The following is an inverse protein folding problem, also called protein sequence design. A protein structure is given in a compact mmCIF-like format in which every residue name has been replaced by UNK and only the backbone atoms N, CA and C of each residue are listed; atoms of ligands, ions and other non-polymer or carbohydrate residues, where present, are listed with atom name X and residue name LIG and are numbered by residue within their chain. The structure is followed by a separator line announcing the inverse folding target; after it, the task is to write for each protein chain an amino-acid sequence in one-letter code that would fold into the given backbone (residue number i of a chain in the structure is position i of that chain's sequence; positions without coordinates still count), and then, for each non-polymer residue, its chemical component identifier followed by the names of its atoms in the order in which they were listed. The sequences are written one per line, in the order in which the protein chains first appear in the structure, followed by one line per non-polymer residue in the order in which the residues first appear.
data_IF_678331361571
#
_entry.id   IF_678331361571
#
_cell.length_a   1.000
_cell.length_b   1.000
_cell.length_c   1.000
_cell.angle_alpha   90.00
_cell.angle_beta   90.00
_cell.angle_gamma   90.00
#
_symmetry.space_group_name_H-M   'P 1'
#
loop_
_entity.id
_entity.type
_entity.pdbx_description
1 polymer ?
#
# COMPACT_ATOMS: atom_id res chain seq x y z
N UNK A 1 4.36 -14.46 13.92
CA UNK A 1 5.20 -13.84 14.64
C UNK A 1 6.49 -13.89 14.39
N UNK A 2 7.72 -12.71 13.11
CA UNK A 2 8.36 -12.97 13.09
C UNK A 2 9.46 -12.60 14.41
N UNK A 3 10.36 -13.95 14.40
CA UNK A 3 10.85 -13.71 15.46
C UNK A 3 12.18 -12.73 15.19
N UNK A 4 13.19 -12.30 14.47
CA UNK A 4 14.02 -11.64 13.67
C UNK A 4 13.75 -10.73 12.59
N UNK A 5 13.95 -9.52 12.44
CA UNK A 5 13.78 -8.83 11.45
C UNK A 5 14.55 -8.85 10.69
N UNK A 6 14.51 -10.22 9.71
CA UNK A 6 15.32 -10.76 8.94
C UNK A 6 14.36 -10.42 7.16
N UNK A 7 14.14 -9.25 7.13
CA UNK A 7 13.28 -8.49 5.66
C UNK A 7 11.71 -8.81 5.74
N UNK A 8 11.36 -7.99 4.65
CA UNK A 8 9.52 -7.87 4.52
C UNK A 8 9.52 -9.24 3.75
N UNK A 9 9.98 -9.77 2.82
CA UNK A 9 9.71 -11.02 1.85
C UNK A 9 9.47 -12.13 2.90
N UNK A 10 10.07 -12.17 4.02
CA UNK A 10 9.90 -13.02 5.13
C UNK A 10 8.48 -13.29 5.45
N UNK A 11 7.47 -12.45 5.08
CA UNK A 11 6.05 -12.00 6.16
C UNK A 11 5.49 -13.20 5.07
N UNK A 12 5.66 -13.69 4.01
CA UNK A 12 5.12 -14.55 2.89
C UNK A 12 5.27 -15.70 3.27
N UNK A 13 6.65 -15.90 3.68
CA UNK A 13 6.84 -17.39 3.96
C UNK A 13 6.12 -17.82 5.48
N UNK A 14 6.38 -16.60 6.46
CA UNK A 14 5.47 -16.63 7.46
C UNK A 14 4.31 -16.76 7.19
N UNK A 15 3.28 -16.15 6.65
CA UNK A 15 2.05 -16.35 6.43
C UNK A 15 1.41 -17.75 5.09
N UNK A 16 2.59 -18.64 4.50
CA UNK A 16 2.03 -19.34 3.58
C UNK A 16 0.66 -20.51 4.09
N UNK A 17 0.91 -20.71 5.43
CA UNK A 17 -0.38 -21.72 5.47
C UNK A 17 -1.74 -20.36 5.48
N UNK A 18 -1.96 -19.45 5.89
CA UNK A 18 -2.69 -18.14 5.71
C UNK A 18 -2.92 -17.89 4.47
N UNK A 19 -2.11 -17.66 3.26
CA UNK A 19 -2.13 -17.60 2.45
C UNK A 19 -2.83 -19.37 1.74
N UNK A 20 -1.69 -19.99 1.57
CA UNK A 20 -2.39 -21.37 0.36
C UNK A 20 -2.05 -21.05 -0.58
N UNK A 21 -3.56 -21.43 -1.47
CA UNK A 21 -3.55 -21.00 -2.57
C UNK A 21 -4.13 -19.97 -3.34
N UNK A 22 -4.24 -19.09 -2.14
CA UNK A 22 -4.81 -17.25 -2.70
C UNK A 22 -3.49 -16.54 -3.08
N UNK A 23 -4.41 -15.22 -4.02
CA UNK A 23 -3.64 -14.23 -4.29
C UNK A 23 -3.67 -13.21 -2.68
N UNK A 24 -2.21 -12.90 -2.76
CA UNK A 24 -2.10 -11.98 -1.27
C UNK A 24 -2.21 -10.49 -2.06
N UNK A 25 -2.63 -9.83 -1.21
CA UNK A 25 -2.13 -8.30 -0.94
C UNK A 25 -1.18 -8.10 0.36
N UNK A 26 0.10 -7.39 -0.12
CA UNK A 26 1.10 -7.18 1.20
C UNK A 26 1.12 -5.60 1.56
N UNK A 27 0.63 -5.06 2.63
CA UNK A 27 0.42 -3.79 2.89
C UNK A 27 1.60 -3.11 3.97
N UNK A 28 2.45 -2.42 3.94
CA UNK A 28 2.97 -1.93 5.36
C UNK A 28 2.30 -1.29 6.21
N UNK A 29 2.57 -1.28 7.30
CA UNK A 29 1.65 -0.56 8.16
C UNK A 29 1.76 0.74 8.51
N UNK A 30 3.26 1.15 8.12
CA UNK A 30 3.42 2.66 8.29
C UNK A 30 3.43 3.30 6.75
N UNK A 31 2.90 3.03 5.85
CA UNK A 31 2.69 3.51 4.64
C UNK A 31 1.06 4.38 4.63
N UNK A 32 0.79 5.76 4.46
CA UNK A 32 -0.29 6.24 4.54
C UNK A 32 -0.68 6.72 2.60
N UNK A 33 -1.49 6.65 2.18
CA UNK A 33 -1.83 6.71 0.68
C UNK A 33 -3.04 8.02 0.65
N UNK A 34 -2.89 8.50 0.31
CA UNK A 34 -4.52 9.29 -0.35
C UNK A 34 -3.78 9.81 -1.66
N UNK A 35 -5.19 9.93 -2.30
CA UNK A 35 -5.59 10.29 -3.96
C UNK A 35 -6.85 9.94 -4.54
N UNK A 36 -7.03 10.91 -5.73
CA UNK A 36 -8.19 10.34 -6.57
C UNK A 36 -7.58 8.94 -7.13
N UNK A 37 -9.00 8.16 -7.17
CA UNK A 37 -9.08 7.00 -8.11
C UNK A 37 -8.02 5.83 -7.15
N UNK A 38 -7.87 6.14 -6.02
CA UNK A 38 -6.95 4.82 -5.89
C UNK A 38 -7.56 3.24 -5.04
N UNK A 39 -8.75 3.85 -5.57
CA UNK A 39 -10.00 2.27 -5.15
C UNK A 39 -9.88 1.56 -6.31
N UNK A 40 -10.16 2.47 -7.60
CA UNK A 40 -10.05 1.35 -8.82
C UNK A 40 -8.73 1.15 -9.45
N UNK A 41 -7.58 2.12 -8.91
CA UNK A 41 -6.32 1.30 -8.93
C UNK A 41 -5.87 0.09 -8.36
N UNK A 42 -6.62 -0.06 -6.69
CA UNK A 42 -6.46 -1.45 -5.98
C UNK A 42 -6.87 -2.61 -6.72
N UNK A 43 -8.61 -1.97 -7.20
CA UNK A 43 -9.36 -3.34 -7.54
C UNK A 43 -8.48 -3.69 -8.87
N UNK A 44 -8.43 -2.67 -9.75
CA UNK A 44 -7.27 -3.46 -11.00
C UNK A 44 -5.92 -4.50 -10.75
N UNK A 45 -5.67 -3.90 -9.49
CA UNK A 45 -4.20 -4.81 -9.38
C UNK A 45 -4.63 -6.45 -8.58
N UNK A 46 -5.77 -6.67 -7.63
CA UNK A 46 -6.50 -7.47 -7.16
C UNK A 46 -7.05 -8.41 -8.36
N UNK A 47 -7.86 -7.92 -9.03
CA UNK A 47 -8.65 -8.41 -10.26
C UNK A 47 -7.32 -8.95 -11.42
N UNK A 48 -5.85 -8.80 -11.29
CA UNK A 48 -5.07 -9.69 -11.74
C UNK A 48 -4.80 -10.81 -11.18
N UNK A 49 -4.84 -12.33 -12.31
CA UNK A 49 -4.33 -13.37 -12.22
C UNK A 49 -3.68 -13.99 -12.01
N UNK A 50 -2.14 -13.33 -12.64
CA UNK A 50 -1.22 -13.45 -12.64
C UNK A 50 0.13 -12.39 -11.73
N UNK A 51 0.63 -12.79 -11.72
CA UNK A 51 2.18 -12.13 -11.33
C UNK A 51 1.95 -11.05 -10.29
N UNK A 52 3.06 -10.30 -10.43
CA UNK A 52 3.02 -9.28 -9.30
C UNK A 52 2.75 -7.11 -9.60
N UNK A 53 2.10 -7.24 -9.05
CA UNK A 53 1.57 -5.76 -9.21
C UNK A 53 2.30 -4.74 -7.61
N UNK A 54 3.19 -3.81 -8.31
CA UNK A 54 4.07 -2.72 -7.33
C UNK A 54 3.22 -1.32 -7.74
N UNK A 55 3.47 -0.73 -6.74
CA UNK A 55 2.78 0.88 -6.92
C UNK A 55 4.22 1.89 -6.83
N UNK A 56 4.34 2.52 -7.91
CA UNK A 56 5.42 3.64 -7.83
C UNK A 56 5.08 4.86 -7.78
N UNK A 57 5.99 5.72 -6.73
CA UNK A 57 5.93 7.20 -6.51
C UNK A 57 6.77 8.06 -6.53
N UNK A 58 7.10 9.42 -7.90
CA UNK A 58 7.69 9.95 -7.52
C UNK A 58 8.29 10.70 -6.61
N UNK A 59 9.71 10.29 -6.13
CA UNK A 59 10.02 10.92 -4.74
C UNK A 59 10.98 11.93 -4.91
N UNK A 60 11.62 12.85 -3.85
CA UNK A 60 13.00 13.43 -4.25
C UNK A 60 14.44 12.83 -3.44
N UNK A 61 13.85 11.94 -2.62
CA UNK A 61 14.71 10.87 -1.82
C UNK A 61 15.01 9.63 -2.28
N UNK A 62 15.21 9.13 -3.38
CA UNK A 62 15.22 7.99 -4.54
C UNK A 62 16.09 7.09 -3.51
N UNK A 63 16.94 7.40 -2.90
CA UNK A 63 17.92 6.39 -2.23
C UNK A 63 17.27 5.95 -1.02
N UNK A 64 16.09 6.20 -0.76
CA UNK A 64 16.27 5.66 0.56
C UNK A 64 15.45 4.44 0.20
N UNK A 65 14.52 4.36 -0.82
CA UNK A 65 13.44 3.10 -1.10
C UNK A 65 14.10 2.07 -2.21
N UNK A 66 13.38 1.16 -2.44
CA UNK A 66 13.42 0.25 -3.49
C UNK A 66 13.21 1.24 -4.69
N UNK A 67 14.20 1.52 -5.89
CA UNK A 67 13.79 2.40 -6.98
C UNK A 67 13.32 1.29 -7.80
N UNK A 68 12.40 1.88 -8.67
CA UNK A 68 12.15 1.13 -10.55
C UNK A 68 12.69 2.25 -11.26
N UNK A 69 13.34 1.63 -12.44
CA UNK A 69 13.99 2.37 -13.85
C UNK A 69 13.03 1.86 -14.96
N UNK A 70 12.58 2.69 -15.68
CA UNK A 70 11.74 2.93 -17.11
C UNK A 70 12.51 3.40 -18.14
N UNK A 71 12.40 2.41 -18.85
CA UNK A 71 12.65 2.67 -20.45
C UNK A 71 12.13 3.69 -21.07
N UNK A 72 11.83 4.51 -22.14
CA UNK A 72 11.17 5.57 -22.99
C UNK A 72 9.99 5.42 -22.65
N UNK A 73 9.11 4.25 -22.90
CA UNK A 73 7.43 3.52 -22.70
C UNK A 73 7.44 3.33 -21.95
N UNK A 74 7.82 3.62 -20.50
CA UNK A 74 7.55 3.26 -18.96
C UNK A 74 7.29 1.86 -18.63
N UNK A 75 8.30 0.86 -19.64
CA UNK A 75 8.39 0.06 -18.90
C UNK A 75 9.27 -0.18 -18.11
N UNK A 76 8.76 -1.67 -16.90
CA UNK A 76 10.05 -1.36 -15.73
C UNK A 76 11.50 -2.52 -16.53
N UNK A 77 12.30 -1.58 -16.45
CA UNK A 77 13.78 -2.32 -16.71
C UNK A 77 14.27 -3.06 -15.88
N UNK A 78 14.62 -2.17 -14.50
CA UNK A 78 15.51 -2.64 -13.32
C UNK A 78 14.76 -1.95 -12.05
N UNK A 79 15.10 -3.15 -11.01
CA UNK A 79 14.79 -2.38 -9.89
C UNK A 79 15.86 -2.97 -8.96
N UNK A 80 16.44 -1.87 -7.75
CA UNK A 80 17.20 -1.95 -6.67
C UNK A 80 16.87 -1.30 -5.37
N UNK A 81 17.55 -1.59 -4.33
CA UNK A 81 16.83 -1.72 -3.55
C UNK A 81 18.34 -0.41 -2.81
N UNK A 82 17.70 0.45 -2.28
CA UNK A 82 18.22 1.53 -1.68
C UNK A 82 19.95 2.00 -2.55
N UNK A 83 19.51 2.22 -4.26
CA UNK A 83 20.90 2.19 -4.31
C UNK A 83 21.61 4.17 -4.20
N UNK A 84 23.01 3.74 -3.90
CA UNK A 84 23.80 4.62 -3.72
C UNK A 84 24.09 5.85 -4.50
N UNK A 85 23.54 5.03 -6.30
CA UNK A 85 23.21 6.34 -7.27
C UNK A 85 21.78 5.85 -8.33
N UNK A 86 20.86 6.61 -7.74
CA UNK A 86 19.39 5.73 -8.65
C UNK A 86 19.70 6.72 -9.67
N UNK A 87 19.03 5.45 -10.45
CA UNK A 87 18.80 5.63 -12.27
C UNK A 87 17.79 6.08 -12.32
N UNK A 88 16.35 6.53 -10.98
CA UNK A 88 15.05 6.69 -11.39
C UNK A 88 14.86 7.41 -10.38
N UNK A 89 14.10 8.54 -10.22
CA UNK A 89 13.29 9.00 -9.16
C UNK A 89 11.84 8.23 -8.72
N UNK A 90 11.82 7.39 -9.05
CA UNK A 90 10.51 6.46 -8.87
C UNK A 90 10.74 5.45 -7.66
N UNK A 91 10.39 5.61 -6.75
CA UNK A 91 10.26 4.78 -5.36
C UNK A 91 9.19 3.50 -5.43
N UNK A 92 9.77 2.16 -5.24
CA UNK A 92 8.36 1.16 -5.00
C UNK A 92 7.93 1.58 -3.60
N UNK A 93 6.67 1.96 -3.61
CA UNK A 93 5.81 2.14 -2.33
C UNK A 93 5.57 0.94 -1.78
N UNK A 94 5.37 0.91 0.24
CA UNK A 94 4.93 -0.75 0.41
C UNK A 94 3.45 -0.86 0.38
N UNK A 95 3.19 -0.86 -0.75
CA UNK A 95 1.89 -2.12 -0.91
C UNK A 95 2.12 -2.71 -2.36
N UNK A 96 1.90 -4.26 -2.48
CA UNK A 96 2.11 -5.10 -3.12
C UNK A 96 0.63 -6.04 -3.30
N UNK A 97 0.76 -6.84 -4.77
CA UNK A 97 -0.32 -7.86 -4.75
C UNK A 97 0.73 -8.68 -5.37
N UNK A 98 0.16 -9.84 -5.24
CA UNK A 98 1.13 -11.18 -6.32
C UNK A 98 -0.06 -12.25 -5.94
N UNK A 99 0.67 -12.43 -7.37
CA UNK A 99 -0.37 -14.42 -7.26
C UNK A 99 0.30 -15.09 -6.10
N UNK A 100 -0.04 -16.62 -6.14
CA UNK A 100 -0.10 -17.40 -5.29
C UNK A 100 1.12 -17.88 -5.40
N UNK A 101 2.73 -17.09 -6.18
CA UNK A 101 3.94 -17.89 -6.72
C UNK A 101 4.36 -17.32 -6.17
N UNK A 102 4.25 -16.31 -4.85
CA UNK A 102 4.74 -14.93 -4.04
C UNK A 102 5.76 -15.91 -2.89
N UNK A 103 5.09 -16.59 -2.21
CA UNK A 103 5.67 -17.66 -1.47
C UNK A 103 6.56 -18.73 -1.91
N UNK A 104 6.75 -19.07 -2.51
CA UNK A 104 7.50 -20.10 -3.10
C UNK A 104 8.99 -18.75 -3.87
N UNK A 105 8.44 -17.73 -4.48
CA UNK A 105 9.31 -16.89 -5.23
C UNK A 105 10.18 -16.36 -3.35
N UNK A 106 9.57 -15.84 -2.68
CA UNK A 106 10.24 -15.79 -1.77
C UNK A 106 11.00 -16.41 -0.86
N UNK A 107 11.01 -18.01 -0.73
CA UNK A 107 11.96 -18.87 -0.42
C UNK A 107 13.04 -19.05 -1.39
N UNK A 108 13.29 -18.44 -2.37
CA UNK A 108 14.00 -18.60 -3.04
C UNK A 108 15.11 -17.45 -3.38
N UNK A 109 14.67 -16.30 -2.43
CA UNK A 109 15.31 -15.17 -2.52
C UNK A 109 16.75 -15.63 -1.78
N UNK A 110 17.57 -14.62 -1.79
CA UNK A 110 18.94 -14.73 -1.13
C UNK A 110 18.74 -13.92 -0.20
N UNK A 111 19.34 -13.88 1.04
CA UNK A 111 19.68 -12.32 2.22
C UNK A 111 20.26 -11.57 1.02
N UNK A 112 20.05 -10.44 1.45
CA UNK A 112 20.74 -9.04 0.67
C UNK A 112 22.59 -8.80 1.77
N UNK A 113 23.31 -8.22 1.52
CA UNK A 113 24.24 -8.15 2.30
C UNK A 113 24.07 -7.00 3.74
N UNK A 114 22.20 -6.81 3.61
CA UNK A 114 22.11 -6.17 5.24
C UNK A 114 21.41 -7.45 6.06
N UNK A 115 21.70 -8.67 5.23
CA UNK A 115 20.74 -10.05 5.81
C UNK A 115 19.93 -10.37 5.64
N UNK A 116 18.86 -9.26 5.15
CA UNK A 116 17.60 -9.18 4.99
C UNK A 116 17.44 -9.88 3.87
N UNK A 117 15.61 -10.88 3.62
CA UNK A 117 15.27 -11.00 2.41
C UNK A 117 14.24 -9.63 1.92
N UNK A 118 14.80 -9.69 0.92
CA UNK A 118 14.04 -7.90 0.21
C UNK A 118 13.26 -8.53 -0.39
N UNK A 119 12.17 -7.39 -0.07
CA UNK A 119 10.95 -7.50 -1.40
C UNK A 119 11.43 -7.30 -2.69
N UNK A 120 12.04 -6.17 -2.44
CA UNK A 120 12.92 -5.44 -4.08
C UNK A 120 13.64 -7.12 -4.80
N UNK A 121 13.90 -7.96 -4.08
CA UNK A 121 14.64 -9.49 -4.77
C UNK A 121 13.17 -9.71 -5.02
N UNK A 122 12.46 -9.93 -4.35
CA UNK A 122 11.67 -11.11 -4.90
C UNK A 122 10.51 -10.07 -6.26
N UNK A 123 10.16 -9.03 -6.12
CA UNK A 123 10.06 -7.94 -7.15
C UNK A 123 10.42 -7.80 -8.66
N UNK A 124 12.15 -8.24 -8.56
CA UNK A 124 12.79 -8.92 -9.02
C UNK A 124 13.01 -9.93 -9.99
N UNK A 125 12.30 -11.38 -9.20
CA UNK A 125 11.72 -12.50 -9.88
C UNK A 125 10.89 -12.38 -10.80
N UNK A 126 9.62 -11.35 -10.78
CA UNK A 126 8.48 -11.01 -11.33
C UNK A 126 8.59 -10.17 -12.67
N UNK A 127 10.06 -9.58 -12.37
CA UNK A 127 9.96 -8.55 -13.09
C UNK A 127 11.37 -9.67 -14.44
N UNK A 128 12.13 -9.86 -13.81
CA UNK A 128 12.68 -11.19 -14.70
C UNK A 128 11.83 -12.15 -15.65
N UNK A 129 10.55 -12.58 -15.16
CA UNK A 129 9.56 -13.34 -15.47
C UNK A 129 9.23 -12.65 -16.67
N UNK A 130 9.07 -11.46 -16.83
CA UNK A 130 8.07 -10.28 -17.47
C UNK A 130 6.53 -10.16 -16.44
N UNK A 131 6.23 -10.95 -15.62
CA UNK A 131 5.43 -10.51 -14.51
C UNK A 131 5.15 -9.71 -13.59
N UNK A 132 5.72 -8.85 -13.92
CA UNK A 132 5.76 -7.42 -13.08
C UNK A 132 5.04 -6.63 -13.78
N UNK A 133 3.76 -5.34 -13.12
CA UNK A 133 2.83 -5.11 -13.44
C UNK A 133 3.48 -3.68 -12.26
N UNK A 134 3.32 -2.69 -13.23
CA UNK A 134 3.71 -1.30 -12.35
C UNK A 134 2.39 -0.50 -12.31
N UNK A 135 2.14 0.28 -10.79
CA UNK A 135 0.61 1.31 -11.24
C UNK A 135 1.53 2.55 -11.00
N UNK A 136 1.73 3.54 -11.66
CA UNK A 136 2.00 5.00 -10.97
C UNK A 136 0.93 5.58 -10.66
N UNK A 137 1.71 6.10 -9.32
CA UNK A 137 0.65 6.81 -8.84
C UNK A 137 1.58 8.59 -8.89
N UNK A 138 0.43 8.78 -9.78
CA UNK A 138 0.56 10.39 -10.33
C UNK A 138 0.52 11.90 -9.56
N UNK A 139 1.08 12.79 -9.78
CA UNK A 139 0.89 14.18 -9.00
C UNK A 139 -0.23 14.65 -8.21
N UNK A 140 -1.74 13.62 -8.11
CA UNK A 140 -2.56 13.86 -7.25
C UNK A 140 -2.86 12.75 -6.47
N UNK A 141 -1.46 12.18 -5.63
CA UNK A 141 -1.21 11.67 -5.01
C UNK A 141 -0.72 12.00 -3.58
N UNK A 142 -1.05 11.58 -2.47
CA UNK A 142 0.61 11.57 -1.60
C UNK A 142 0.62 10.10 -1.16
N UNK A 143 1.52 9.40 -0.59
CA UNK A 143 2.39 8.95 -0.08
C UNK A 143 3.73 8.93 0.78
N UNK A 144 3.52 8.77 2.09
CA UNK A 144 4.52 8.92 2.96
C UNK A 144 4.39 7.92 3.99
N UNK A 145 5.96 7.15 4.23
CA UNK A 145 6.17 6.06 5.12
C UNK A 145 6.54 6.60 6.45
N UNK A 146 5.59 6.34 7.41
CA UNK A 146 5.70 7.19 8.49
C UNK A 146 6.51 6.29 9.52
N UNK A 147 7.41 6.19 9.40
CA UNK A 147 8.84 5.41 9.86
C UNK A 147 9.15 6.39 10.45
N UNK A 148 9.78 7.25 10.62
CA UNK A 148 10.16 8.54 11.12
C UNK A 148 9.56 9.59 12.33
N UNK A 149 9.79 10.11 13.29
CA UNK A 149 9.18 10.86 13.72
C UNK A 149 8.49 11.99 13.18
N UNK A 150 9.27 12.40 11.95
CA UNK A 150 8.88 14.08 10.97
C UNK A 150 7.98 13.25 9.94
N UNK A 151 8.33 11.90 9.48
CA UNK A 151 7.59 11.84 8.38
C UNK A 151 5.76 11.51 8.75
N UNK A 152 5.65 10.86 10.34
CA UNK A 152 4.40 11.33 10.73
C UNK A 152 3.85 12.19 11.59
N UNK A 153 4.72 12.82 11.79
CA UNK A 153 4.45 14.64 11.92
C UNK A 153 3.75 14.90 10.34
N UNK A 154 4.62 14.95 9.11
CA UNK A 154 3.73 14.90 8.00
C UNK A 154 2.13 14.18 8.20
N UNK A 155 2.65 13.38 7.57
CA UNK A 155 1.00 12.90 7.51
C UNK A 155 -0.02 12.57 8.35
N UNK A 156 0.62 13.46 10.09
CA UNK A 156 -0.31 14.00 10.54
C UNK A 156 -0.99 15.41 10.24
N UNK A 157 -0.25 15.92 9.61
CA UNK A 157 -0.86 17.31 9.19
C UNK A 157 -1.42 17.58 7.82
N UNK A 158 -1.18 16.41 7.28
CA UNK A 158 -1.90 16.38 5.64
C UNK A 158 -3.36 15.90 6.45
N UNK A 159 -3.59 14.54 7.18
CA UNK A 159 -4.83 14.22 7.57
C UNK A 159 -5.46 15.44 8.24
N UNK A 160 -5.26 16.14 8.82
CA UNK A 160 -6.15 17.21 9.83
C UNK A 160 -6.37 18.03 8.34
N UNK A 161 -4.94 18.54 7.32
CA UNK A 161 -5.67 19.48 6.60
C UNK A 161 -6.59 19.05 5.63
N UNK A 162 -6.96 17.93 5.40
CA UNK A 162 -7.49 17.03 4.44
C UNK A 162 -8.92 17.43 4.81
N UNK A 163 -9.21 16.58 5.71
CA UNK A 163 -10.22 16.27 6.74
C UNK A 163 -11.10 17.80 7.43
N UNK A 164 -10.28 18.65 7.65
CA UNK A 164 -11.09 19.87 8.13
C UNK A 164 -11.16 20.33 7.11
N UNK A 165 -10.52 20.78 5.91
CA UNK A 165 -11.25 21.14 4.65
C UNK A 165 -12.25 20.69 3.82
N UNK A 166 -12.36 19.34 3.55
CA UNK A 166 -13.06 18.66 3.00
C UNK A 166 -14.66 18.09 3.65
N UNK A 167 -14.54 17.83 5.34
CA UNK A 167 -15.42 17.50 6.22
C UNK A 167 -15.41 16.05 5.70
N UNK A 168 -14.63 15.41 5.33
CA UNK A 168 -14.71 13.61 5.25
C UNK A 168 -13.56 13.16 5.88
N UNK A 169 -13.65 11.87 6.49
CA UNK A 169 -12.55 11.12 7.00
C UNK A 169 -11.82 10.20 6.01
N UNK A 170 -10.70 10.65 6.34
CA UNK A 170 -9.63 9.82 5.51
C UNK A 170 -9.70 7.89 5.99
N UNK A 171 -9.72 6.96 4.80
CA UNK A 171 -9.80 5.60 5.76
C UNK A 171 -10.80 5.33 6.98
N UNK A 172 -11.89 5.81 6.57
CA UNK A 172 -13.49 5.85 7.79
C UNK A 172 -13.84 4.30 6.77
N UNK A 173 -13.19 3.17 8.04
CA UNK A 173 -13.75 1.60 7.59
C UNK A 173 -15.26 1.53 7.38
N UNK A 174 -15.91 2.00 7.99
CA UNK A 174 -17.38 2.47 8.31
C UNK A 174 -18.07 2.80 6.93
N UNK A 175 -17.47 3.86 6.54
CA UNK A 175 -17.87 4.70 4.92
C UNK A 175 -17.35 3.69 4.31
N UNK A 176 -16.30 3.04 4.04
CA UNK A 176 -15.56 2.02 3.14
C UNK A 176 -17.11 1.05 3.00
N UNK A 177 -17.33 0.20 4.10
CA UNK A 177 -18.60 -0.58 4.24
C UNK A 177 -19.41 -0.32 4.22
N UNK A 178 -20.18 0.86 4.06
CA UNK A 178 -21.51 1.19 3.99
C UNK A 178 -21.35 1.25 1.87
N UNK A 179 -20.63 1.90 1.53
CA UNK A 179 -20.35 2.45 0.14
C UNK A 179 -19.84 1.21 -0.84
N UNK A 180 -19.26 -0.28 0.19
CA UNK A 180 -19.61 -0.98 -0.71
C UNK A 180 -20.74 -2.14 -0.54
N UNK A 181 -21.41 -1.93 0.27
CA UNK A 181 -22.62 -2.75 0.87
C UNK A 181 -22.76 -3.65 1.71
N UNK A 182 -21.37 -3.72 2.44
CA UNK A 182 -20.59 -4.43 3.47
C UNK A 182 -21.69 -4.38 5.01
N UNK A 183 -21.84 -2.85 4.80
CA UNK A 183 -22.64 -2.55 6.00
C UNK A 183 -23.70 -1.52 5.46
N UNK A 184 -24.93 -1.73 6.60
CA UNK A 184 -26.50 -1.31 5.78
C UNK A 184 -26.65 -0.09 6.74
N UNK A 185 -27.42 0.59 6.40
CA UNK A 185 -27.86 2.35 6.85
C UNK A 185 -27.82 1.92 8.31
N UNK A 186 -28.94 0.70 9.22
CA UNK A 186 -29.11 0.86 10.38
C UNK A 186 -28.03 0.27 11.28
N UNK A 187 -26.90 -0.64 10.50
CA UNK A 187 -25.80 -0.98 10.94
C UNK A 187 -24.77 0.64 11.47
N UNK A 188 -24.72 0.72 10.33
CA UNK A 188 -23.65 2.27 10.76
C UNK A 188 -24.53 3.59 11.87
N UNK A 189 -25.89 3.71 11.42
CA UNK A 189 -26.13 4.39 12.84
C UNK A 189 -25.90 3.67 14.30
N UNK A 190 -26.61 2.42 14.48
CA UNK A 190 -25.94 1.83 15.46
C UNK A 190 -24.34 2.59 15.86
N UNK A 191 -23.61 2.16 14.71
CA UNK A 191 -21.90 2.52 15.16
C UNK A 191 -21.89 3.62 15.56
N UNK A 192 -22.41 4.92 14.97
CA UNK A 192 -22.22 5.83 15.14
C UNK A 192 -23.00 6.77 16.71
N UNK A 193 -23.98 5.60 16.85
CA UNK A 193 -24.53 6.04 18.59
C UNK A 193 -23.32 5.46 19.49
N UNK A 194 -22.55 4.46 18.95
CA UNK A 194 -21.71 4.20 20.01
C UNK A 194 -20.75 5.08 20.16
N UNK A 195 -20.41 5.98 19.26
CA UNK A 195 -19.00 6.71 19.05
C UNK A 195 -19.68 8.32 19.64
N UNK A 196 -21.35 8.55 19.44
CA UNK A 196 -22.06 9.99 19.60
C UNK A 196 -21.43 10.64 20.22
N UNK A 197 -20.01 10.82 21.09
CA UNK A 197 -19.60 12.18 21.57
C UNK A 197 -18.26 12.70 21.13
N UNK A 198 -18.04 11.74 19.90
CA UNK A 198 -16.94 11.90 18.76
C UNK A 198 -17.36 12.44 17.60
N UNK A 199 -16.29 13.30 16.99
CA UNK A 199 -16.46 13.91 15.80
C UNK A 199 -16.89 12.64 15.13
N UNK A 200 -15.90 11.84 14.93
CA UNK A 200 -16.30 10.62 14.32
C UNK A 200 -17.63 9.86 14.27
N UNK A 201 -18.10 9.81 15.41
CA UNK A 201 -19.49 9.20 15.62
C UNK A 201 -20.65 10.50 14.85
N UNK A 202 -20.22 11.88 14.98
CA UNK A 202 -21.34 12.81 14.47
C UNK A 202 -20.85 12.38 12.79
N UNK A 203 -20.14 12.29 12.37
CA UNK A 203 -20.06 12.16 10.70
C UNK A 203 -20.18 10.75 10.06
N UNK A 204 -20.26 9.62 10.61
CA UNK A 204 -21.20 8.50 10.51
C UNK A 204 -22.56 8.68 10.80
N UNK A 205 -23.33 9.32 11.47
CA UNK A 205 -24.45 9.97 11.43
C UNK A 205 -25.26 10.27 10.26
N UNK A 206 -24.21 11.69 9.87
CA UNK A 206 -24.68 12.64 8.87
C UNK A 206 -24.45 11.65 7.70
N UNK A 207 -23.36 11.02 7.52
CA UNK A 207 -23.73 9.61 6.24
C UNK A 207 -24.09 8.74 6.05
N UNK A 208 -25.16 8.17 7.09
CA UNK A 208 -26.40 7.32 7.49
C UNK A 208 -27.40 8.24 6.75
N UNK A 209 -27.26 9.32 7.25
CA UNK A 209 -28.47 10.07 6.56
C UNK A 209 -29.02 10.53 5.39
N UNK A 210 -27.69 10.72 4.75
CA UNK A 210 -27.27 10.91 3.51
C UNK A 210 -27.28 12.85 3.40
N UNK A 211 -27.18 13.30 4.76
CA UNK A 211 -26.40 14.46 4.73
C UNK A 211 -24.98 14.78 4.96
N UNK A 212 -24.37 14.57 3.43
CA UNK A 212 -23.14 14.76 3.26
C UNK A 212 -22.98 15.68 1.70
#
# INVERSE_FOLDING_TARGET
LQAHPEGIAQALIIGENFIGNDHVALILGDNFYFGESFSAKLEKAAARSEGATVFAYKVSNPQEFGVIHFDADMNALSLEEKPASPQSDYAVTGLYFYDNQAVNLAKSIQKSARGELEVTSLNLNYLNKNQLHVELLGRGFAWLDTGTHDNLLEASHLVHAIEKRQGLKIACLEEIAFNKGWLNQSKLLRRAELLRQTEYGRYLKQLALGAS
#
